data_IF_230378590914
#
_entry.id   IF_230378590914
#
_cell.length_a   1.000
_cell.length_b   1.000
_cell.length_c   1.000
_cell.angle_alpha   90.00
_cell.angle_beta   90.00
_cell.angle_gamma   90.00
#
_symmetry.space_group_name_H-M   'P 1'
#
loop_
_entity.id
_entity.type
_entity.pdbx_description
1 polymer ?
#
# COMPACT_ATOMS: atom_id res chain seq x y z
N UNK A 1 -2.99 15.63 -9.15
CA UNK A 1 -1.97 14.48 -8.80
C UNK A 1 -0.53 14.73 -7.93
N UNK A 2 0.11 15.88 -8.04
CA UNK A 2 1.19 16.28 -6.78
C UNK A 2 0.41 15.62 -5.31
N UNK A 3 -0.41 15.98 -5.00
CA UNK A 3 -0.70 16.36 -3.43
C UNK A 3 -1.16 14.90 -3.32
N UNK A 4 -1.95 13.80 -4.07
CA UNK A 4 -2.06 12.17 -3.57
C UNK A 4 -0.62 11.58 -3.37
N UNK A 5 0.36 12.10 -4.67
CA UNK A 5 1.71 11.19 -4.57
C UNK A 5 2.30 11.82 -3.34
N UNK A 6 2.10 13.06 -2.67
CA UNK A 6 2.78 13.08 -1.36
C UNK A 6 2.47 12.74 -0.39
N UNK A 7 1.06 12.53 0.37
CA UNK A 7 -0.10 11.84 0.85
C UNK A 7 0.69 10.24 0.79
N UNK A 8 0.70 9.75 -0.62
CA UNK A 8 0.60 8.12 -0.37
C UNK A 8 2.29 8.05 -0.46
N UNK A 9 3.07 8.78 -0.61
CA UNK A 9 4.16 8.77 -0.36
C UNK A 9 4.80 8.69 1.69
N UNK A 10 4.16 9.99 1.90
CA UNK A 10 4.34 9.95 3.15
C UNK A 10 3.63 8.66 4.30
N UNK A 11 2.68 8.22 3.82
CA UNK A 11 1.84 6.85 4.52
C UNK A 11 3.15 5.98 4.34
N UNK A 12 3.72 5.14 3.18
CA UNK A 12 4.49 4.25 2.46
C UNK A 12 5.41 4.44 3.16
N UNK A 13 6.16 5.53 3.78
CA UNK A 13 7.42 6.12 4.40
C UNK A 13 7.28 5.85 6.20
N UNK A 14 5.98 6.48 6.40
CA UNK A 14 5.00 6.10 7.81
C UNK A 14 5.52 4.51 8.12
N UNK A 15 4.78 3.40 7.33
CA UNK A 15 4.84 2.51 7.39
C UNK A 15 5.90 1.55 7.74
N UNK A 16 7.01 1.76 6.54
CA UNK A 16 8.57 1.39 6.34
C UNK A 16 8.78 1.56 7.54
N UNK A 17 8.84 3.00 8.29
CA UNK A 17 9.64 3.66 9.60
C UNK A 17 9.25 2.79 10.45
N UNK A 18 7.82 2.62 10.73
CA UNK A 18 6.97 1.52 11.60
C UNK A 18 7.37 0.42 11.98
N UNK A 19 7.43 -0.18 10.78
CA UNK A 19 7.76 -1.88 10.76
C UNK A 19 9.61 -1.95 11.00
N UNK A 20 10.44 -0.76 10.70
CA UNK A 20 12.25 -0.99 10.70
C UNK A 20 12.34 -0.52 11.76
N UNK A 21 11.43 0.48 12.15
CA UNK A 21 12.21 1.31 13.52
C UNK A 21 11.84 1.41 14.75
N UNK A 22 10.51 2.19 14.65
CA UNK A 22 9.19 2.21 15.67
C UNK A 22 9.30 0.66 16.30
N UNK A 23 8.09 0.11 15.89
CA UNK A 23 7.94 -1.48 16.33
C UNK A 23 8.84 -2.80 16.36
N UNK A 24 9.75 -2.75 15.13
CA UNK A 24 10.23 -3.86 14.40
C UNK A 24 9.66 -5.04 15.29
N UNK A 25 8.41 -5.67 14.86
CA UNK A 25 7.52 -6.57 15.12
C UNK A 25 8.16 -8.15 14.95
N UNK A 26 8.23 -8.82 16.08
CA UNK A 26 8.50 -10.12 15.82
C UNK A 26 7.36 -10.84 16.52
N UNK A 27 6.75 -11.67 15.22
CA UNK A 27 5.62 -12.32 15.04
C UNK A 27 5.66 -13.76 15.33
N UNK A 28 4.56 -14.51 15.42
CA UNK A 28 4.02 -15.43 16.52
C UNK A 28 3.21 -16.49 15.47
N UNK A 29 3.09 -16.92 14.06
CA UNK A 29 2.01 -17.25 13.59
C UNK A 29 2.51 -18.89 13.98
N UNK A 30 1.50 -19.64 14.47
CA UNK A 30 -0.50 -19.61 13.94
C UNK A 30 -0.74 -18.67 14.42
N UNK A 31 -0.76 -17.97 15.53
CA UNK A 31 -1.12 -17.47 16.62
C UNK A 31 -1.37 -15.90 16.13
N UNK A 32 -2.07 -14.92 15.89
CA UNK A 32 -2.29 -13.37 16.24
C UNK A 32 -1.35 -13.15 17.07
N UNK A 33 0.00 -13.24 17.51
CA UNK A 33 0.24 -12.83 18.42
C UNK A 33 1.83 -12.08 17.77
N UNK A 34 2.89 -11.30 18.97
CA UNK A 34 3.66 -10.66 18.47
C UNK A 34 4.23 -9.69 19.75
N UNK A 35 5.67 -9.60 19.52
CA UNK A 35 6.14 -8.88 20.58
C UNK A 35 6.86 -7.00 19.86
N UNK A 36 6.71 -6.07 19.88
CA UNK A 36 7.44 -4.96 18.96
C UNK A 36 9.02 -5.34 19.90
N UNK A 37 10.04 -4.82 19.09
CA UNK A 37 11.15 -5.05 19.59
C UNK A 37 11.81 -3.77 19.14
N UNK A 38 11.45 -2.40 18.60
CA UNK A 38 11.84 -1.62 18.58
C UNK A 38 11.54 -0.14 19.22
N UNK A 39 11.83 0.66 18.62
CA UNK A 39 11.73 1.98 19.44
C UNK A 39 10.80 2.37 20.33
N UNK A 40 9.30 2.14 20.35
CA UNK A 40 8.18 1.86 20.81
C UNK A 40 8.91 0.92 22.15
N UNK A 41 9.06 -0.43 21.88
CA UNK A 41 9.36 -0.84 22.94
C UNK A 41 10.02 -0.22 23.82
N UNK A 42 11.42 0.16 23.59
CA UNK A 42 12.47 0.57 24.40
C UNK A 42 11.82 1.80 25.29
N UNK A 43 10.41 2.74 24.63
CA UNK A 43 10.11 3.76 26.19
C UNK A 43 8.70 3.33 26.08
N UNK A 44 8.83 2.08 26.25
CA UNK A 44 7.17 1.23 27.59
C UNK A 44 6.25 1.53 26.54
N UNK A 45 5.98 1.95 25.65
CA UNK A 45 4.52 1.80 24.59
C UNK A 45 4.14 0.46 24.63
N UNK A 46 3.15 0.56 25.16
CA UNK A 46 1.68 -0.97 25.22
C UNK A 46 1.98 -1.46 23.84
N UNK A 47 2.39 -2.47 23.95
CA UNK A 47 2.48 -3.76 22.49
C UNK A 47 0.83 -3.52 22.24
N UNK A 48 -0.44 -4.02 22.96
CA UNK A 48 -1.48 -3.64 21.96
C UNK A 48 -1.73 -2.02 21.01
N UNK A 49 -1.23 -1.03 21.83
CA UNK A 49 -1.43 -0.04 21.18
C UNK A 49 -0.50 0.15 19.70
N UNK A 50 0.82 -0.64 19.56
CA UNK A 50 1.86 -0.42 18.59
C UNK A 50 1.04 -1.43 17.56
N UNK A 51 0.84 -2.61 18.38
CA UNK A 51 -0.19 -3.86 17.49
C UNK A 51 -1.57 -3.05 16.21
N UNK A 52 -1.78 -2.06 17.21
CA UNK A 52 -3.11 -1.28 16.39
C UNK A 52 -2.50 0.13 15.54
N UNK A 53 -1.74 0.07 15.79
CA UNK A 53 -1.38 1.35 14.85
C UNK A 53 -0.53 0.76 14.10
N UNK A 54 0.18 -0.09 13.54
CA UNK A 54 0.64 -1.06 12.68
C UNK A 54 -0.48 -1.40 11.64
N UNK A 55 -1.34 -2.09 12.37
CA UNK A 55 -2.28 -2.22 11.29
C UNK A 55 -3.05 -1.46 10.36
N UNK A 56 -3.52 -0.16 11.32
CA UNK A 56 -3.90 1.16 10.51
C UNK A 56 -2.78 1.37 9.56
N UNK A 57 -1.58 1.51 9.87
CA UNK A 57 -0.48 2.00 8.96
C UNK A 57 -0.77 1.34 7.64
N UNK A 58 -0.94 0.02 7.31
CA UNK A 58 -1.21 -0.97 6.53
C UNK A 58 -2.35 -0.72 6.14
N UNK A 59 -3.42 -0.20 6.26
CA UNK A 59 -4.84 0.00 5.36
C UNK A 59 -4.57 1.46 5.26
N UNK A 60 -4.09 2.60 5.89
CA UNK A 60 -4.07 4.17 5.28
C UNK A 60 -3.28 4.22 4.11
N UNK A 61 -2.03 2.96 4.25
CA UNK A 61 -1.36 3.04 2.75
C UNK A 61 -2.49 2.19 1.83
N UNK A 62 -3.13 0.68 1.67
CA UNK A 62 -3.97 0.62 0.80
C UNK A 62 -4.83 1.97 0.31
N UNK A 63 -5.81 2.71 1.72
CA UNK A 63 -6.43 3.65 0.74
C UNK A 63 -5.89 4.72 -0.08
N UNK A 64 -4.73 5.06 0.41
CA UNK A 64 -3.71 6.08 -0.27
C UNK A 64 -3.45 5.88 -1.73
N UNK A 65 -3.23 4.50 -1.94
CA UNK A 65 -3.03 3.96 -3.18
C UNK A 65 -4.51 4.06 -3.81
N UNK A 66 -5.88 3.90 -3.33
CA UNK A 66 -7.74 3.76 -4.10
C UNK A 66 -6.90 5.65 -4.30
N UNK A 67 -6.67 5.97 -2.91
CA UNK A 67 -6.92 7.54 -3.80
C UNK A 67 -6.18 8.22 -5.00
N UNK A 68 -4.49 7.44 -5.44
CA UNK A 68 -4.15 7.62 -6.61
C UNK A 68 -4.77 6.95 -7.60
N UNK A 69 -5.14 5.65 -7.47
CA UNK A 69 -5.93 5.64 -9.08
C UNK A 69 -6.99 6.16 -9.16
N UNK A 70 -8.25 6.63 -8.14
CA UNK A 70 -9.29 7.11 -7.77
C UNK A 70 -8.95 8.67 -8.59
N UNK A 71 -7.55 9.59 -8.54
CA UNK A 71 -7.07 10.33 -8.95
C UNK A 71 -6.82 10.20 -10.87
N UNK A 72 -5.91 9.42 -10.67
CA UNK A 72 -6.35 8.83 -12.30
C UNK A 72 -7.01 8.56 -13.24
N UNK A 73 -8.51 7.68 -12.36
CA UNK A 73 -9.82 7.57 -12.96
C UNK A 73 -10.31 8.76 -13.34
N UNK A 74 -10.39 9.50 -12.83
CA UNK A 74 -10.78 11.20 -12.62
C UNK A 74 -10.41 11.91 -13.76
N UNK A 75 -9.11 11.90 -14.36
CA UNK A 75 -8.66 12.49 -14.87
C UNK A 75 -8.48 11.83 -16.79
N UNK A 76 -9.00 10.92 -17.15
CA UNK A 76 -9.48 10.44 -18.25
C UNK A 76 -10.72 10.92 -18.55
N UNK A 77 -10.67 11.96 -19.57
CA UNK A 77 -11.73 12.41 -20.20
C UNK A 77 -13.10 11.65 -20.76
N UNK A 78 -12.55 10.33 -21.08
CA UNK A 78 -13.32 9.09 -21.71
C UNK A 78 -13.99 8.92 -20.81
N UNK A 79 -13.95 8.63 -19.80
CA UNK A 79 -14.78 8.32 -18.63
C UNK A 79 -15.92 9.36 -18.06
N UNK A 80 -17.18 8.54 -18.15
CA UNK A 80 -17.66 9.77 -17.88
C UNK A 80 -18.75 9.56 -16.22
N UNK A 81 -18.33 7.95 -15.68
CA UNK A 81 -18.53 7.73 -14.49
C UNK A 81 -17.37 8.21 -13.58
N UNK A 82 -17.09 9.66 -13.10
CA UNK A 82 -15.89 9.91 -12.31
C UNK A 82 -16.22 10.82 -10.95
N UNK A 83 -15.86 10.56 -9.94
CA UNK A 83 -15.77 11.91 -9.03
C UNK A 83 -15.74 13.22 -9.36
N UNK A 84 -16.29 14.02 -9.96
CA UNK A 84 -16.35 15.71 -10.27
C UNK A 84 -16.23 16.32 -9.48
N UNK A 85 -16.99 15.99 -8.32
CA UNK A 85 -17.44 17.52 -6.79
C UNK A 85 -16.36 16.81 -5.89
N UNK A 86 -15.35 18.43 -5.87
CA UNK A 86 -14.75 18.45 -4.69
C UNK A 86 -15.37 17.68 -3.24
N UNK A 87 -15.90 18.11 -2.45
CA UNK A 87 -16.38 17.61 -1.99
C UNK A 87 -16.99 16.39 -1.00
N UNK A 88 -17.91 15.88 -2.31
CA UNK A 88 -18.00 14.70 -2.74
C UNK A 88 -16.57 13.44 -2.13
N UNK A 89 -15.79 14.06 -3.08
CA UNK A 89 -14.38 13.51 -2.88
C UNK A 89 -13.81 13.65 -1.55
N UNK A 90 -13.88 14.86 -1.02
CA UNK A 90 -13.25 14.25 0.55
C UNK A 90 -14.19 13.74 1.13
N UNK A 91 -15.30 13.73 1.33
CA UNK A 91 -15.95 13.09 1.64
C UNK A 91 -15.80 11.52 1.50
N UNK A 92 -16.03 10.89 0.45
CA UNK A 92 -15.22 9.62 0.04
C UNK A 92 -14.31 9.23 0.90
N UNK A 93 -13.09 9.95 0.78
CA UNK A 93 -12.30 10.04 1.21
C UNK A 93 -12.00 9.68 2.91
N UNK A 94 -12.79 10.84 3.64
CA UNK A 94 -13.07 10.76 5.13
C UNK A 94 -13.76 9.87 5.09
N UNK A 95 -14.84 9.03 4.62
CA UNK A 95 -15.42 7.78 4.76
C UNK A 95 -14.31 6.14 5.04
N UNK A 96 -13.79 6.21 4.09
CA UNK A 96 -12.71 5.63 3.67
C UNK A 96 -11.40 5.68 4.83
N UNK A 97 -11.19 6.64 5.27
CA UNK A 97 -10.35 6.94 6.35
C UNK A 97 -10.77 6.30 7.50
N UNK A 98 -11.85 7.23 8.18
CA UNK A 98 -12.99 6.70 9.29
C UNK A 98 -13.18 4.92 9.25
N UNK A 99 -13.22 4.39 8.30
CA UNK A 99 -13.36 3.17 8.15
C UNK A 99 -12.21 2.48 8.54
N UNK A 100 -11.15 2.78 8.04
CA UNK A 100 -9.77 2.50 8.39
C UNK A 100 -9.11 2.51 10.11
N UNK A 101 -9.51 3.49 10.52
CA UNK A 101 -9.75 3.24 11.67
C UNK A 101 -10.33 3.07 12.54
N UNK A 102 -11.51 2.74 12.60
CA UNK A 102 -12.79 1.91 13.55
C UNK A 102 -12.65 0.59 13.12
N UNK A 103 -12.62 -0.27 11.90
CA UNK A 103 -12.96 -1.70 11.52
C UNK A 103 -12.09 -2.02 12.34
N UNK A 104 -11.00 -1.99 12.84
CA UNK A 104 -10.19 -2.49 13.49
C UNK A 104 -10.08 -2.57 15.00
N UNK A 105 -10.59 -1.23 15.14
CA UNK A 105 -10.98 -1.29 16.87
C UNK A 105 -11.18 -2.36 17.69
N UNK A 106 -11.99 -2.78 17.43
CA UNK A 106 -13.01 -3.87 18.49
C UNK A 106 -11.58 -4.97 18.90
N UNK A 107 -11.18 -5.14 18.12
CA UNK A 107 -10.14 -6.18 18.32
C UNK A 107 -9.47 -5.99 18.96
N UNK A 108 -9.09 -4.83 19.82
CA UNK A 108 -8.01 -4.11 20.58
C UNK A 108 -8.79 -3.78 21.98
N UNK A 109 -10.38 -3.03 21.81
CA UNK A 109 -11.27 -3.24 23.04
C UNK A 109 -11.61 -4.26 24.12
N UNK A 110 -11.80 -5.56 23.44
CA UNK A 110 -11.55 -6.29 24.53
C UNK A 110 -10.44 -6.67 25.64
N UNK A 111 -10.73 -6.54 26.88
CA UNK A 111 -9.61 -6.84 27.98
C UNK A 111 -9.27 -8.21 28.19
N UNK A 112 -9.02 -9.16 26.97
CA UNK A 112 -9.43 -10.82 27.36
C UNK A 112 -7.82 -10.31 27.86
N UNK A 113 -7.99 -11.21 28.74
CA UNK A 113 -6.48 -12.04 30.23
C UNK A 113 -5.23 -12.49 29.18
N UNK A 114 -4.32 -11.83 28.81
CA UNK A 114 -3.34 -11.79 27.99
C UNK A 114 -2.62 -13.83 28.67
N UNK A 115 -2.32 -13.64 30.17
CA UNK A 115 -2.13 -14.91 30.47
C UNK A 115 -2.81 -15.71 29.76
N UNK A 116 -4.80 -15.89 30.27
CA UNK A 116 -5.22 -17.17 29.17
C UNK A 116 -4.67 -17.01 27.49
N UNK A 117 -4.88 -16.03 26.88
CA UNK A 117 -4.29 -16.18 25.64
C UNK A 117 -2.92 -16.68 25.62
N UNK A 118 -2.16 -16.55 26.27
CA UNK A 118 -0.65 -17.21 26.17
C UNK A 118 -1.03 -18.61 26.05
N UNK A 119 -2.00 -19.14 26.98
CA UNK A 119 -1.95 -20.77 27.20
C UNK A 119 -2.42 -21.25 26.33
N UNK A 120 -3.20 -20.61 25.63
CA UNK A 120 -3.77 -21.22 24.60
C UNK A 120 -2.81 -21.30 23.40
N UNK A 121 -2.00 -20.30 23.05
CA UNK A 121 -1.11 -20.40 21.76
C UNK A 121 0.03 -21.26 21.96
N UNK A 122 0.42 -21.28 23.55
CA UNK A 122 0.97 -22.63 24.16
C UNK A 122 0.65 -23.97 23.65
N UNK A 123 -0.77 -24.27 23.54
CA UNK A 123 -1.09 -25.65 23.01
C UNK A 123 -0.77 -25.28 21.65
N UNK A 124 -0.64 -24.53 20.84
CA UNK A 124 -0.32 -24.59 19.11
C UNK A 124 1.58 -24.19 18.69
N UNK A 125 1.73 -23.52 19.62
CA UNK A 125 3.33 -23.25 20.00
C UNK A 125 4.02 -23.81 20.96
N UNK A 126 4.18 -24.77 21.55
CA UNK A 126 4.51 -25.74 22.31
C UNK A 126 5.80 -25.18 23.21
N UNK A 127 6.50 -25.17 22.32
CA UNK A 127 8.34 -24.31 22.34
C UNK A 127 8.75 -23.25 21.74
N UNK A 128 7.72 -21.84 21.56
CA UNK A 128 8.16 -20.76 21.10
C UNK A 128 9.55 -19.92 21.36
N UNK A 129 10.25 -19.40 20.49
CA UNK A 129 11.59 -18.67 20.80
C UNK A 129 10.97 -17.80 21.99
N UNK A 130 12.64 -17.23 22.33
CA UNK A 130 12.55 -16.70 24.12
C UNK A 130 12.09 -15.29 23.97
N UNK A 131 11.93 -14.59 22.76
CA UNK A 131 11.13 -13.38 22.70
C UNK A 131 9.67 -13.60 23.06
N UNK A 132 9.19 -15.08 22.73
CA UNK A 132 7.41 -14.97 23.44
C UNK A 132 7.20 -15.03 24.75
N UNK A 133 8.19 -15.06 25.74
CA UNK A 133 8.16 -15.00 27.31
C UNK A 133 8.39 -13.42 27.96
N UNK A 134 8.34 -12.56 26.79
CA UNK A 134 8.67 -10.86 26.85
C UNK A 134 7.57 -10.60 27.41
N UNK A 135 7.49 -9.54 28.34
CA UNK A 135 5.95 -9.22 29.06
C UNK A 135 5.76 -8.32 28.16
N UNK A 136 6.21 -7.66 27.19
CA UNK A 136 5.67 -6.96 25.47
C UNK A 136 4.65 -8.03 25.02
N UNK A 137 4.79 -9.24 24.86
CA UNK A 137 4.28 -10.20 24.37
C UNK A 137 3.20 -9.85 24.09
N UNK A 138 1.94 -9.37 23.25
CA UNK A 138 0.61 -9.56 22.94
C UNK A 138 0.01 -10.39 21.83
N UNK A 139 -0.65 -11.22 22.42
CA UNK A 139 -2.02 -11.87 21.04
C UNK A 139 -2.75 -11.36 21.20
N UNK A 140 -3.21 -11.05 20.13
CA UNK A 140 -4.67 -10.28 19.43
C UNK A 140 -5.80 -11.33 19.43
N UNK A 141 -5.46 -12.53 19.01
CA UNK A 141 -6.51 -13.20 18.57
C UNK A 141 -5.75 -15.00 18.77
N UNK A 142 -6.57 -15.70 19.71
CA UNK A 142 -6.70 -17.43 20.00
C UNK A 142 -6.14 -17.96 18.55
N UNK A 143 -7.10 -17.48 17.39
CA UNK A 143 -7.50 -18.62 16.60
C UNK A 143 -8.59 -18.89 15.88
N UNK A 144 -9.53 -19.24 15.27
CA UNK A 144 -11.01 -19.43 14.97
C UNK A 144 -11.99 -18.69 15.44
N UNK A 145 -11.84 -17.62 15.93
CA UNK A 145 -12.83 -16.72 15.85
C UNK A 145 -13.37 -15.92 14.37
N UNK A 146 -14.68 -16.40 14.94
CA UNK A 146 -15.79 -16.31 13.01
C UNK A 146 -15.81 -14.51 12.97
N UNK A 147 -16.22 -13.28 14.22
CA UNK A 147 -16.05 -12.28 14.19
C UNK A 147 -14.74 -11.27 13.22
N UNK A 148 -13.78 -11.19 13.44
CA UNK A 148 -12.96 -10.88 13.49
C UNK A 148 -12.42 -11.22 12.16
N UNK A 149 -12.38 -12.79 11.94
CA UNK A 149 -12.81 -13.02 10.20
C UNK A 149 -13.52 -12.46 9.32
N UNK A 150 -14.82 -12.46 9.59
CA UNK A 150 -15.66 -11.73 8.83
C UNK A 150 -15.49 -10.06 8.20
N UNK A 151 -15.04 -9.18 9.57
CA UNK A 151 -14.32 -8.05 9.93
C UNK A 151 -13.32 -7.85 8.73
N UNK A 152 -12.09 -8.44 8.94
CA UNK A 152 -10.85 -8.87 8.64
C UNK A 152 -11.22 -8.58 6.72
N UNK A 153 -11.73 -10.33 6.23
CA UNK A 153 -12.43 -9.77 4.49
C UNK A 153 -13.30 -9.26 4.54
N UNK A 154 -14.21 -8.11 5.03
CA UNK A 154 -15.02 -7.66 4.52
C UNK A 154 -13.95 -6.47 4.40
N UNK A 155 -13.52 -5.80 5.46
CA UNK A 155 -12.41 -4.41 5.03
C UNK A 155 -11.63 -5.29 3.86
N UNK A 156 -11.45 -6.34 3.71
CA UNK A 156 -10.30 -6.84 2.60
C UNK A 156 -10.96 -6.03 1.18
N UNK A 157 -12.24 -6.71 0.68
CA UNK A 157 -13.34 -6.94 -0.12
C UNK A 157 -13.56 -4.97 -0.20
N UNK A 158 -13.63 -4.32 0.70
CA UNK A 158 -13.95 -2.85 0.43
C UNK A 158 -13.28 -2.15 -0.31
N UNK A 159 -11.68 -2.45 0.35
CA UNK A 159 -9.96 -2.18 -0.45
C UNK A 159 -9.86 -3.09 -2.00
N UNK A 160 -10.10 -3.81 -2.28
CA UNK A 160 -9.87 -4.67 -3.02
C UNK A 160 -10.62 -4.27 -4.17
N UNK A 161 -12.23 -4.22 -3.75
CA UNK A 161 -13.34 -3.23 -5.09
C UNK A 161 -13.41 -2.24 -5.40
N UNK A 162 -12.56 -1.59 -4.38
CA UNK A 162 -12.37 -0.01 -5.31
C UNK A 162 -11.14 0.24 -6.18
N UNK A 163 -10.15 -0.99 -5.46
CA UNK A 163 -9.19 -1.01 -6.08
C UNK A 163 -9.04 -1.36 -7.75
N UNK A 164 -10.24 -2.41 -7.82
CA UNK A 164 -10.05 -3.60 -9.28
C UNK A 164 -11.18 -2.15 -10.13
N UNK A 165 -11.83 -1.92 -9.28
CA UNK A 165 -12.99 -0.92 -9.68
C UNK A 165 -12.24 0.25 -10.43
N UNK A 166 -11.29 1.20 -9.85
CA UNK A 166 -10.71 2.15 -10.57
C UNK A 166 -9.36 1.67 -11.48
N UNK A 167 -8.86 0.96 -11.20
CA UNK A 167 -7.98 0.31 -12.16
C UNK A 167 -8.30 -0.43 -13.45
N UNK A 168 -9.41 -1.13 -13.50
CA UNK A 168 -9.85 -1.86 -14.34
C UNK A 168 -10.34 -1.09 -15.53
N UNK A 169 -11.58 0.19 -14.78
CA UNK A 169 -12.13 1.65 -15.59
C UNK A 169 -11.11 2.30 -16.27
N UNK A 170 -9.88 2.60 -15.65
CA UNK A 170 -8.94 3.31 -16.03
C UNK A 170 -8.20 2.54 -17.44
N UNK A 171 -7.83 1.31 -17.20
CA UNK A 171 -7.62 0.55 -17.98
C UNK A 171 -8.35 0.05 -19.54
N UNK A 172 -9.46 -0.28 -18.96
CA UNK A 172 -10.50 -0.27 -20.19
C UNK A 172 -10.61 0.83 -21.07
N UNK A 173 -11.07 2.11 -20.73
CA UNK A 173 -11.21 3.66 -21.32
C UNK A 173 -9.49 3.66 -22.14
N UNK A 174 -8.79 3.57 -21.71
CA UNK A 174 -7.60 3.73 -22.07
C UNK A 174 -6.91 2.77 -23.24
N UNK A 175 -7.27 1.86 -23.32
CA UNK A 175 -7.20 0.67 -24.27
C UNK A 175 -8.03 0.66 -25.63
N UNK A 176 -9.36 0.90 -24.93
CA UNK A 176 -10.65 0.19 -25.94
C UNK A 176 -11.43 1.07 -26.42
N UNK A 177 -11.69 2.18 -25.66
CA UNK A 177 -12.41 3.72 -26.37
C UNK A 177 -11.61 4.54 -27.40
N UNK A 178 -12.41 4.53 -27.81
CA UNK A 178 -11.58 5.82 -29.17
C UNK A 178 -12.65 6.44 -28.73
N UNK A 179 -11.65 7.82 -29.02
CA UNK A 179 -12.38 9.31 -28.81
C UNK A 179 -11.61 10.50 -29.32
N UNK A 180 -12.08 11.23 -30.47
CA UNK A 180 -10.84 12.02 -31.40
C UNK A 180 -11.04 13.32 -30.19
N UNK A 181 -11.59 13.59 -29.72
CA UNK A 181 -11.21 14.67 -28.21
C UNK A 181 -9.37 14.52 -27.97
N UNK A 182 -9.26 13.51 -27.79
CA UNK A 182 -7.81 13.27 -26.87
C UNK A 182 -6.41 11.96 -28.41
N UNK A 183 -5.75 12.95 -28.19
CA UNK A 183 -4.37 12.56 -29.60
C UNK A 183 -4.09 10.79 -28.85
N UNK A 184 -3.52 10.45 -29.63
CA UNK A 184 -3.12 9.04 -29.67
C UNK A 184 -1.73 9.22 -28.68
N UNK A 185 -1.04 10.27 -28.89
CA UNK A 185 0.14 10.96 -28.33
C UNK A 185 -0.09 10.98 -26.55
N UNK A 186 -1.03 11.71 -25.92
CA UNK A 186 -1.93 11.73 -25.25
C UNK A 186 -2.21 10.40 -24.24
N UNK A 187 -2.76 9.39 -24.85
CA UNK A 187 -3.26 8.27 -24.38
C UNK A 187 -1.48 7.30 -24.44
N UNK A 188 -0.97 7.23 -24.93
CA UNK A 188 0.34 7.03 -25.15
C UNK A 188 0.85 7.16 -23.49
N UNK A 189 0.82 8.42 -23.22
CA UNK A 189 1.72 8.85 -21.78
C UNK A 189 0.66 8.64 -21.15
N UNK A 190 -0.57 8.44 -21.01
CA UNK A 190 -1.37 7.87 -19.92
C UNK A 190 -1.21 6.73 -19.55
N UNK A 191 -1.01 5.65 -20.18
CA UNK A 191 -0.69 4.24 -20.37
C UNK A 191 0.80 3.77 -20.01
N UNK A 192 1.29 5.05 -20.33
CA UNK A 192 3.08 4.54 -20.06
C UNK A 192 2.88 5.49 -18.33
N UNK A 193 2.26 6.00 -17.80
CA UNK A 193 1.91 6.54 -16.54
C UNK A 193 1.37 5.61 -15.91
N UNK A 194 0.42 4.80 -15.97
CA UNK A 194 -0.49 3.91 -15.80
C UNK A 194 0.73 2.64 -15.20
N UNK A 195 1.14 2.23 -16.15
CA UNK A 195 2.64 1.51 -16.35
C UNK A 195 3.01 1.49 -14.80
N UNK A 196 3.65 2.59 -15.04
CA UNK A 196 4.24 3.46 -13.70
C UNK A 196 3.69 2.92 -12.57
N UNK A 197 2.54 3.53 -12.02
CA UNK A 197 1.65 3.51 -10.90
C UNK A 197 1.11 1.81 -10.78
N UNK A 198 1.02 1.02 -11.83
CA UNK A 198 0.90 -0.21 -11.41
C UNK A 198 1.73 -0.72 -10.71
N UNK A 199 3.14 -0.88 -11.36
CA UNK A 199 4.28 -1.37 -11.07
C UNK A 199 4.50 -1.11 -9.72
N UNK A 200 4.15 0.23 -9.14
CA UNK A 200 4.66 0.98 -8.20
C UNK A 200 3.58 -0.05 -7.23
N UNK A 201 2.31 -0.04 -7.13
CA UNK A 201 0.98 -1.06 -6.87
C UNK A 201 1.54 -1.95 -6.93
N UNK A 202 2.01 -2.60 -7.68
CA UNK A 202 2.13 -4.36 -7.49
C UNK A 202 3.26 -4.66 -6.64
N UNK A 203 4.18 -4.04 -6.29
CA UNK A 203 5.36 -3.88 -5.29
C UNK A 203 5.06 -4.70 -3.43
N UNK A 204 4.42 -3.46 -3.47
CA UNK A 204 3.73 -3.71 -1.79
C UNK A 204 2.41 -5.43 -1.48
N UNK A 205 1.59 -4.86 -3.01
CA UNK A 205 0.99 -6.39 -2.80
C UNK A 205 1.74 -7.83 -3.15
N UNK A 206 2.83 -7.99 -3.68
CA UNK A 206 3.14 -8.99 -3.96
C UNK A 206 4.36 -9.41 -2.35
N UNK A 207 4.53 -8.22 -1.93
CA UNK A 207 5.78 -8.62 -1.08
C UNK A 207 4.68 -8.45 0.45
N UNK A 208 3.19 -8.00 0.85
CA UNK A 208 2.76 -8.87 1.75
C UNK A 208 1.72 -9.98 1.04
N UNK A 209 1.78 -10.69 0.22
CA UNK A 209 0.96 -11.60 -0.48
C UNK A 209 1.64 -12.90 0.37
N UNK A 210 3.04 -13.38 -0.03
CA UNK A 210 3.73 -13.99 0.61
C UNK A 210 3.29 -14.14 1.99
N UNK A 211 4.04 -13.40 3.22
CA UNK A 211 3.20 -13.36 4.59
C UNK A 211 1.71 -13.55 4.72
N UNK A 212 0.67 -12.96 4.08
CA UNK A 212 -0.39 -13.87 4.27
C UNK A 212 -0.80 -14.95 4.10
N UNK A 213 0.22 -15.47 2.83
CA UNK A 213 -0.54 -17.06 2.15
C UNK A 213 0.58 -17.91 3.50
N UNK A 214 1.51 -17.31 3.71
CA UNK A 214 2.30 -18.04 4.75
C UNK A 214 1.39 -17.95 6.26
N UNK A 215 0.90 -17.13 6.70
CA UNK A 215 0.32 -16.80 7.86
C UNK A 215 -1.56 -17.68 7.66
N UNK A 216 -1.58 -17.56 6.64
CA UNK A 216 -3.04 -18.86 6.74
C UNK A 216 -3.05 -19.67 6.42
N UNK A 217 -1.86 -20.89 5.51
CA UNK A 217 -1.32 -21.69 6.01
C UNK A 217 -0.26 -22.45 7.57
N UNK A 218 0.22 -21.25 8.17
CA UNK A 218 0.40 -22.12 9.20
C UNK A 218 -0.90 -22.09 10.21
N UNK A 219 -1.71 -20.75 10.27
CA UNK A 219 -3.11 -21.27 11.11
C UNK A 219 -3.65 -22.40 11.00
N UNK A 220 -3.54 -22.72 9.48
CA UNK A 220 -4.83 -24.24 8.98
C UNK A 220 -4.04 -25.09 9.33
N UNK A 221 -2.80 -25.18 9.48
CA UNK A 221 -1.80 -26.56 9.59
C UNK A 221 -1.43 -26.75 11.29
N UNK A 222 -1.65 -25.85 11.92
CA UNK A 222 -0.95 -25.35 13.42
C UNK A 222 0.55 -25.56 12.95
N UNK A 223 1.05 -25.04 12.27
CA UNK A 223 2.45 -24.71 11.75
C UNK A 223 3.00 -23.89 12.27
N UNK A 224 4.27 -24.24 13.26
CA UNK A 224 4.77 -22.54 14.00
C UNK A 224 6.48 -23.20 13.17
N UNK A 225 6.94 -21.86 12.79
CA UNK A 225 7.91 -21.82 12.29
C UNK A 225 9.00 -20.26 12.42
N UNK A 226 9.72 -20.11 13.40
CA UNK A 226 10.31 -19.13 13.61
C UNK A 226 10.95 -18.45 12.64
N UNK A 227 11.60 -19.04 11.84
CA UNK A 227 12.47 -18.67 10.43
C UNK A 227 11.25 -17.76 9.17
N UNK A 228 10.51 -18.78 9.12
CA UNK A 228 9.73 -18.02 8.26
C UNK A 228 8.37 -17.02 8.81
N UNK A 229 8.36 -17.27 10.26
CA UNK A 229 7.81 -15.91 11.17
C UNK A 229 8.66 -14.47 10.35
N UNK A 230 9.68 -14.72 10.53
CA UNK A 230 11.32 -13.75 10.44
C UNK A 230 10.66 -13.60 9.12
N UNK A 231 11.35 -13.84 8.04
CA UNK A 231 10.79 -13.89 6.76
C UNK A 231 9.95 -13.33 6.27
N UNK A 232 9.18 -13.80 7.01
CA UNK A 232 7.25 -12.44 6.70
C UNK A 232 7.31 -11.42 6.93
N UNK A 233 8.10 -10.87 8.22
CA UNK A 233 8.67 -9.72 8.99
C UNK A 233 9.19 -8.90 7.82
N UNK A 234 10.48 -9.63 7.38
CA UNK A 234 11.56 -9.02 6.43
C UNK A 234 10.83 -8.54 5.33
N UNK A 235 9.97 -9.37 4.75
CA UNK A 235 9.31 -9.23 3.33
C UNK A 235 8.49 -8.36 3.54
N UNK A 236 7.71 -7.87 4.51
CA UNK A 236 6.82 -6.92 4.78
C UNK A 236 7.62 -5.38 4.87
N UNK A 237 8.90 -5.75 6.02
CA UNK A 237 9.49 -4.84 6.12
C UNK A 237 10.58 -4.06 5.04
N UNK A 238 10.37 -4.76 3.47
CA UNK A 238 11.85 -4.49 3.00
C UNK A 238 10.90 -3.89 1.37
N UNK A 239 9.18 -3.73 1.91
CA UNK A 239 8.24 -2.99 0.24
C UNK A 239 8.80 -1.53 0.31
N UNK A 240 8.68 -0.69 1.12
CA UNK A 240 9.17 0.51 0.58
C UNK A 240 10.53 0.74 0.08
N UNK A 241 11.64 0.03 0.11
CA UNK A 241 12.80 -0.38 -0.26
C UNK A 241 12.56 -0.46 -1.82
N UNK A 242 11.57 -1.41 -1.78
CA UNK A 242 11.44 -2.24 -3.08
C UNK A 242 10.65 -0.54 -4.23
N UNK A 243 9.57 -0.54 -3.55
CA UNK A 243 8.66 0.40 -4.16
C UNK A 243 9.40 1.70 -4.46
N UNK A 244 10.79 2.10 -4.41
CA UNK A 244 11.11 3.31 -4.03
C UNK A 244 11.89 3.29 -4.82
N UNK A 245 13.20 1.82 -4.76
CA UNK A 245 13.89 1.68 -6.00
C UNK A 245 13.00 1.33 -7.42
N UNK A 246 12.34 0.87 -7.77
CA UNK A 246 11.32 0.31 -8.29
C UNK A 246 10.89 2.01 -8.82
N UNK A 247 10.55 3.06 -7.94
CA UNK A 247 10.44 4.55 -8.53
C UNK A 247 11.69 5.34 -9.36
N UNK A 248 12.50 4.76 -8.18
CA UNK A 248 13.77 5.87 -8.70
C UNK A 248 14.56 4.96 -10.20
N UNK A 249 14.34 3.80 -10.27
CA UNK A 249 15.29 3.01 -11.41
C UNK A 249 14.41 2.71 -12.23
N UNK A 250 12.85 2.63 -13.01
CA UNK A 250 12.23 1.91 -13.78
C UNK A 250 11.37 3.31 -14.15
N UNK A 251 10.86 4.64 -13.58
CA UNK A 251 10.07 5.35 -13.88
C UNK A 251 11.24 6.85 -14.58
N UNK A 252 11.00 6.77 -15.89
CA UNK A 252 11.93 7.37 -16.88
C UNK A 252 12.65 8.72 -15.95
N UNK A 253 11.18 10.15 -15.62
CA UNK A 253 11.49 10.82 -15.56
C UNK A 253 12.41 11.23 -13.67
N UNK A 254 12.12 10.27 -13.23
CA UNK A 254 13.05 10.38 -11.94
C UNK A 254 14.27 9.67 -12.56
N UNK A 255 14.04 8.51 -13.25
CA UNK A 255 15.49 7.97 -13.11
C UNK A 255 16.63 9.20 -13.78
N UNK A 256 16.08 10.25 -15.41
CA UNK A 256 16.87 11.65 -15.86
C UNK A 256 17.04 12.28 -14.32
N UNK A 257 16.18 12.57 -13.81
CA UNK A 257 16.61 13.64 -12.42
C UNK A 257 17.95 12.96 -11.47
N UNK A 258 17.52 11.64 -11.05
CA UNK A 258 18.55 11.03 -10.18
C UNK A 258 20.33 11.12 -11.07
N UNK A 259 20.35 11.04 -12.32
CA UNK A 259 21.16 10.71 -12.94
C UNK A 259 21.82 12.06 -13.28
N UNK A 260 21.15 13.50 -13.51
CA UNK A 260 21.51 14.50 -13.47
C UNK A 260 21.68 15.31 -12.25
N UNK A 261 21.12 14.96 -11.01
CA UNK A 261 21.71 15.13 -9.90
C UNK A 261 23.22 14.87 -9.41
N UNK A 262 23.52 13.17 -10.12
CA UNK A 262 24.38 12.62 -9.69
C UNK A 262 25.48 13.39 -10.83
N UNK A 263 24.80 13.79 -12.10
CA UNK A 263 26.53 14.43 -12.52
C UNK A 263 26.36 15.93 -12.47
N UNK A 264 26.15 16.46 -11.40
CA UNK A 264 25.67 18.17 -11.03
C UNK A 264 24.98 18.99 -11.48
N UNK A 265 24.28 18.30 -12.63
CA UNK A 265 23.98 19.32 -13.13
C UNK A 265 22.68 19.54 -12.72
N UNK A 266 22.40 20.67 -11.67
CA UNK A 266 21.35 21.22 -10.88
C UNK A 266 20.29 21.85 -12.03
N UNK A 267 20.81 22.73 -12.90
CA UNK A 267 19.59 23.52 -13.84
C UNK A 267 18.34 22.40 -14.50
N UNK A 268 17.95 21.47 -13.96
CA UNK A 268 16.62 20.56 -14.88
C UNK A 268 15.57 21.12 -14.93
N UNK A 269 15.46 21.85 -15.81
CA UNK A 269 14.14 22.28 -15.85
C UNK A 269 13.30 21.63 -16.21
N UNK A 270 12.19 20.48 -15.71
CA UNK A 270 11.38 19.73 -15.62
C UNK A 270 10.16 20.15 -17.14
N UNK A 271 10.43 21.18 -17.62
CA UNK A 271 9.16 21.54 -18.99
C UNK A 271 9.95 20.88 -20.25
N UNK A 272 11.34 20.16 -20.76
CA UNK A 272 12.03 19.98 -21.81
C UNK A 272 11.37 19.18 -21.93
N UNK A 273 10.48 18.12 -21.41
CA UNK A 273 10.57 16.71 -21.54
C UNK A 273 9.12 16.64 -22.92
N UNK A 274 8.31 18.01 -22.71
CA UNK A 274 6.89 17.92 -23.21
C UNK A 274 7.23 18.31 -24.67
N UNK A 275 8.54 18.99 -25.16
CA UNK A 275 9.11 20.00 -26.18
C UNK A 275 9.11 18.78 -27.70
N UNK A 276 9.67 17.42 -27.25
CA UNK A 276 9.83 16.20 -28.65
C UNK A 276 8.64 16.14 -29.36
N UNK A 277 7.42 17.06 -29.70
CA UNK A 277 6.83 16.39 -30.88
C UNK A 277 6.85 16.76 -31.72
N UNK A 278 7.34 15.44 -32.95
CA UNK A 278 7.97 15.98 -34.17
C UNK A 278 6.93 17.31 -34.31
N UNK A 279 8.05 18.45 -35.07
CA UNK A 279 7.35 19.79 -35.94
C UNK A 279 6.82 19.10 -37.18
N UNK A 280 5.34 19.34 -37.05
CA UNK A 280 4.52 19.08 -38.39
C UNK A 280 4.69 20.48 -39.00
N UNK A 281 5.44 19.98 -40.05
CA UNK A 281 5.48 21.30 -41.24
C UNK A 281 4.84 21.24 -41.89
N UNK A 282 3.42 22.22 -41.59
CA UNK A 282 2.55 22.36 -42.30
C UNK A 282 2.91 23.06 -44.19
N UNK A 283 3.24 22.76 -44.10
CA UNK A 283 2.68 23.28 -46.04
C UNK A 283 1.86 23.86 -46.41
N UNK A 284 1.96 24.93 -46.23
CA UNK A 284 0.95 25.58 -47.00
C UNK A 284 1.01 25.81 -48.34
N UNK A 285 0.25 24.90 -49.36
CA UNK A 285 0.02 24.99 -51.01
C UNK A 285 -0.64 26.25 -51.14
N UNK A 286 -0.29 27.03 -51.50
CA UNK A 286 -1.27 28.36 -52.64
C UNK A 286 -2.09 27.91 -53.53
N UNK A 287 -3.48 28.37 -53.59
CA UNK A 287 -4.15 28.06 -53.90
C UNK A 287 -4.11 29.02 -55.34
N UNK A 288 -3.74 28.48 -56.73
CA UNK A 288 -3.77 28.86 -57.96
C UNK A 288 -5.05 28.78 -58.33
N UNK A 289 -5.76 29.76 -59.08
CA UNK A 289 -7.14 29.60 -60.18
C UNK A 289 -7.14 30.85 -60.27
#
# INVERSE_FOLDING_TARGET
MKIPMIISHAWSTNLDFFFTVLAAPCLFFPSAAGVPLGTFSALGVSSRFVAYYGQVSIVMMAINFIMLLENRHSQIPMIRFKITNHQFRLVYFAVNYTLALLYIVPFYLDSDDQLELRKFVFKRIPCPVVEFYEKGTFVLLKGGEFLPFLTITGGLIIVLGQTLFFSIHTVYHLNYVKNASVSESTKALQRRFLRYVAMQMTVPWAVLAGPIFYSLYADRNDYYNQAFNNFSMLFMAIHGLLSNSCALFIIKPYRVFVRNLIKGNIDFNSTGTTHNAPQISVRLGSVSD
#
